data_IF_083440447108
#
_entry.id   IF_083440447108
#
_cell.length_a   1.000
_cell.length_b   1.000
_cell.length_c   1.000
_cell.angle_alpha   90.00
_cell.angle_beta   90.00
_cell.angle_gamma   90.00
#
_symmetry.space_group_name_H-M   'P 1'
#
loop_
_entity.id
_entity.type
_entity.pdbx_description
1 polymer ?
#
# COMPACT_ATOMS: atom_id res chain seq x y z
N UNK A 1 58.63 17.37 15.76
CA UNK A 1 57.42 17.53 17.23
C UNK A 1 57.30 16.40 17.81
N UNK A 2 57.58 16.46 19.22
CA UNK A 2 57.63 14.82 19.84
C UNK A 2 56.06 14.81 20.55
N UNK A 3 55.76 13.29 20.27
CA UNK A 3 54.95 12.61 20.28
C UNK A 3 54.53 12.24 21.79
N UNK A 4 53.78 12.51 22.53
CA UNK A 4 53.24 12.75 24.16
C UNK A 4 52.80 11.19 24.17
N UNK A 5 53.09 10.31 24.16
CA UNK A 5 52.70 9.06 24.89
C UNK A 5 51.69 9.29 26.38
N UNK A 6 50.51 9.12 26.07
CA UNK A 6 49.59 8.83 27.37
C UNK A 6 49.21 7.65 27.58
N UNK A 7 49.68 7.27 28.76
CA UNK A 7 49.48 6.24 30.01
C UNK A 7 48.11 5.29 29.67
N UNK A 8 47.89 4.75 29.04
CA UNK A 8 46.45 3.81 29.40
C UNK A 8 46.29 3.39 30.70
N UNK A 9 45.43 3.94 31.88
CA UNK A 9 45.44 3.21 33.13
C UNK A 9 45.34 1.63 32.80
N UNK A 10 45.90 0.79 33.47
CA UNK A 10 45.83 -0.83 33.71
C UNK A 10 44.26 -1.23 34.45
N UNK A 11 43.53 -1.91 33.82
CA UNK A 11 42.10 -2.85 34.33
C UNK A 11 42.42 -3.03 35.50
N UNK A 12 41.61 -2.57 36.32
CA UNK A 12 41.69 -3.21 38.24
C UNK A 12 41.12 -4.70 37.97
N UNK A 13 41.78 -5.50 38.12
CA UNK A 13 41.65 -7.07 38.22
C UNK A 13 40.47 -7.12 38.63
N UNK A 14 39.85 -7.71 38.30
CA UNK A 14 37.91 -8.33 38.58
C UNK A 14 38.43 -9.15 40.02
N UNK A 15 37.39 -8.98 40.62
CA UNK A 15 36.82 -9.82 41.64
C UNK A 15 36.28 -10.76 41.49
N UNK A 16 37.47 -11.90 42.14
CA UNK A 16 37.26 -13.62 41.55
C UNK A 16 35.91 -13.47 42.42
N UNK A 17 34.84 -14.50 40.98
CA UNK A 17 33.15 -14.81 41.19
C UNK A 17 33.46 -15.86 42.23
N UNK A 18 32.94 -15.55 43.65
CA UNK A 18 32.65 -16.32 44.96
C UNK A 18 31.81 -17.53 44.31
N UNK A 19 31.75 -18.66 44.54
CA UNK A 19 31.37 -19.39 44.01
C UNK A 19 29.99 -19.53 44.95
N UNK A 20 28.64 -19.39 44.60
CA UNK A 20 27.48 -19.46 45.16
C UNK A 20 27.04 -20.65 46.03
N UNK A 21 27.10 -21.12 46.93
CA UNK A 21 26.76 -22.16 47.97
C UNK A 21 26.13 -23.32 47.42
N UNK A 22 26.28 -24.19 47.03
CA UNK A 22 25.56 -25.15 46.78
C UNK A 22 24.09 -25.53 46.32
N UNK A 23 23.63 -25.35 48.01
CA UNK A 23 22.20 -25.16 48.32
C UNK A 23 21.57 -23.87 47.81
N UNK A 24 22.21 -22.32 47.53
CA UNK A 24 21.59 -21.42 46.84
C UNK A 24 21.86 -21.79 45.61
N UNK A 25 22.90 -22.04 44.74
CA UNK A 25 22.91 -22.67 43.66
C UNK A 25 21.67 -23.36 42.70
N UNK A 26 21.33 -24.27 43.95
CA UNK A 26 20.38 -25.83 43.88
C UNK A 26 18.76 -24.72 43.80
N UNK A 27 18.53 -23.58 44.80
CA UNK A 27 17.34 -23.12 44.48
C UNK A 27 16.86 -22.08 43.65
N UNK A 28 18.37 -20.73 42.54
CA UNK A 28 17.76 -20.56 41.87
C UNK A 28 17.63 -21.23 40.62
N UNK A 29 18.53 -22.68 40.59
CA UNK A 29 18.28 -22.97 39.48
C UNK A 29 16.99 -23.61 39.07
N UNK A 30 15.83 -23.88 40.39
CA UNK A 30 14.47 -24.34 40.48
C UNK A 30 13.85 -23.08 40.31
N UNK A 31 14.41 -22.11 40.47
CA UNK A 31 13.28 -20.94 40.49
C UNK A 31 13.37 -20.39 38.87
N UNK A 32 15.13 -20.48 38.46
CA UNK A 32 14.57 -20.52 36.88
C UNK A 32 13.85 -20.84 36.44
N UNK A 33 13.92 -22.67 36.22
CA UNK A 33 13.40 -23.48 35.55
C UNK A 33 11.92 -23.68 35.51
N UNK A 34 10.82 -23.24 36.85
CA UNK A 34 9.66 -22.77 37.04
C UNK A 34 9.44 -21.22 36.76
N UNK A 35 10.32 -20.40 36.32
CA UNK A 35 9.95 -19.33 35.98
C UNK A 35 10.33 -19.91 34.35
N UNK A 36 10.78 -20.13 33.84
CA UNK A 36 11.08 -21.06 32.77
C UNK A 36 9.79 -21.31 31.52
N UNK A 37 9.18 -22.39 32.35
CA UNK A 37 8.20 -23.25 32.76
C UNK A 37 7.19 -22.23 32.33
N UNK A 38 6.88 -21.63 33.12
CA UNK A 38 6.07 -20.01 33.21
C UNK A 38 5.67 -19.56 31.95
N UNK A 39 6.56 -19.07 31.78
CA UNK A 39 6.88 -18.60 30.52
C UNK A 39 6.63 -18.90 29.36
N UNK A 40 6.90 -20.37 29.26
CA UNK A 40 6.96 -21.15 27.93
C UNK A 40 5.69 -21.13 27.43
N UNK A 41 4.76 -21.74 29.13
CA UNK A 41 3.26 -21.73 29.01
C UNK A 41 2.04 -20.85 28.86
N UNK A 42 2.81 -19.26 28.86
CA UNK A 42 1.72 -18.31 28.52
C UNK A 42 2.40 -17.66 27.02
N UNK A 43 3.85 -18.55 26.80
CA UNK A 43 4.05 -18.30 25.61
C UNK A 43 3.38 -18.87 24.27
N UNK A 44 2.64 -20.44 24.61
CA UNK A 44 1.96 -21.08 24.20
C UNK A 44 0.90 -21.04 23.54
N UNK A 45 0.05 -20.28 25.08
CA UNK A 45 -1.46 -20.10 24.94
C UNK A 45 -1.77 -18.94 24.16
N UNK A 46 -0.59 -17.27 24.26
CA UNK A 46 -0.30 -16.72 23.28
C UNK A 46 -0.74 -16.97 22.16
N UNK A 47 0.84 -17.53 21.92
CA UNK A 47 0.34 -18.13 20.05
C UNK A 47 -0.77 -19.06 19.97
N UNK A 48 -1.34 -19.54 20.50
CA UNK A 48 -2.39 -20.16 20.15
C UNK A 48 -4.40 -19.54 19.90
N UNK A 49 -4.07 -18.44 21.10
CA UNK A 49 -4.75 -17.13 20.75
C UNK A 49 -4.76 -16.61 19.37
N UNK A 50 -2.86 -16.20 18.74
CA UNK A 50 -3.28 -15.36 17.76
C UNK A 50 -3.24 -16.57 16.77
N UNK A 51 -3.63 -17.83 16.36
CA UNK A 51 -3.74 -18.68 15.41
C UNK A 51 -5.13 -19.02 15.64
N UNK A 52 -5.97 -18.71 16.51
CA UNK A 52 -7.41 -18.23 16.88
C UNK A 52 -7.82 -17.35 16.05
N UNK A 53 -7.14 -16.25 16.21
CA UNK A 53 -7.87 -14.65 16.16
C UNK A 53 -7.21 -14.79 14.66
N UNK A 54 -6.44 -15.68 14.07
CA UNK A 54 -5.67 -15.52 12.75
C UNK A 54 -6.69 -15.85 11.81
N UNK A 55 -7.57 -17.77 12.42
CA UNK A 55 -8.37 -17.89 11.36
C UNK A 55 -9.64 -17.66 11.30
N UNK A 56 -10.48 -16.77 12.56
CA UNK A 56 -11.01 -15.91 12.76
C UNK A 56 -11.44 -15.19 11.46
N UNK A 57 -9.94 -14.24 11.15
CA UNK A 57 -9.89 -12.96 10.36
C UNK A 57 -9.60 -13.83 9.01
N UNK A 58 -9.39 -14.24 9.11
CA UNK A 58 -9.37 -15.35 7.81
C UNK A 58 -10.70 -16.27 7.25
N UNK A 59 -11.19 -16.51 8.31
CA UNK A 59 -12.98 -17.03 7.70
C UNK A 59 -13.90 -16.40 7.59
N UNK A 60 -13.72 -14.21 8.29
CA UNK A 60 -14.82 -13.68 8.20
C UNK A 60 -14.81 -12.85 7.05
N UNK A 61 -13.56 -12.74 6.13
CA UNK A 61 -13.62 -11.44 5.18
C UNK A 61 -14.72 -11.79 4.11
N UNK A 62 -15.18 -12.94 3.73
CA UNK A 62 -15.86 -13.40 2.50
C UNK A 62 -17.48 -12.78 3.33
N UNK A 63 -17.77 -13.02 4.59
CA UNK A 63 -18.67 -13.02 4.99
C UNK A 63 -19.08 -11.66 5.36
N UNK A 64 -18.16 -10.69 5.49
CA UNK A 64 -17.90 -9.18 4.94
C UNK A 64 -18.07 -8.75 3.99
N UNK A 65 -17.35 -9.36 3.42
CA UNK A 65 -17.69 -9.24 1.74
C UNK A 65 -19.12 -9.14 1.81
N UNK A 66 -19.90 -10.26 1.63
CA UNK A 66 -21.28 -9.99 1.31
C UNK A 66 -22.29 -9.23 1.89
N UNK A 67 -21.70 -9.32 3.34
CA UNK A 67 -22.61 -8.06 4.23
C UNK A 67 -22.55 -6.69 3.52
N UNK A 68 -21.15 -6.30 2.87
CA UNK A 68 -20.43 -5.19 2.37
C UNK A 68 -21.06 -5.39 1.15
N UNK A 69 -21.52 -6.25 0.07
CA UNK A 69 -22.88 -6.14 -0.86
C UNK A 69 -24.08 -6.23 -0.70
N UNK A 70 -24.29 -6.87 0.62
CA UNK A 70 -25.62 -5.99 0.53
C UNK A 70 -26.07 -4.12 1.22
N UNK A 71 -24.82 -3.91 1.92
CA UNK A 71 -24.80 -2.37 2.17
C UNK A 71 -24.26 -1.77 1.16
N UNK A 72 -24.46 -1.88 0.00
CA UNK A 72 -23.85 -1.37 -0.93
C UNK A 72 -25.08 -0.88 -2.03
N UNK A 73 -25.98 -1.74 -1.60
CA UNK A 73 -27.76 -1.62 -2.27
C UNK A 73 -28.21 -0.05 -2.41
N UNK A 74 -28.47 0.18 -3.67
CA UNK A 74 -29.50 1.84 -3.56
C UNK A 74 -29.69 2.18 -2.62
N UNK A 75 -29.53 3.41 -1.91
CA UNK A 75 -29.91 4.17 -0.84
C UNK A 75 -30.05 3.56 0.05
N UNK A 76 -29.10 2.29 0.84
CA UNK A 76 -28.86 1.51 2.13
C UNK A 76 -27.97 2.82 2.48
N UNK A 77 -26.92 3.70 1.99
CA UNK A 77 -26.18 4.93 2.48
C UNK A 77 -26.87 5.87 3.08
N UNK A 78 -28.13 6.43 2.16
CA UNK A 78 -28.99 7.65 2.89
C UNK A 78 -29.98 7.01 3.71
N UNK A 79 -30.22 6.17 3.60
CA UNK A 79 -31.08 5.31 5.20
C UNK A 79 -30.40 5.47 6.17
N UNK A 80 -28.73 5.07 5.99
CA UNK A 80 -27.96 5.27 7.49
C UNK A 80 -27.20 6.87 7.56
N UNK A 81 -27.95 7.56 6.95
CA UNK A 81 -27.17 9.05 7.27
C UNK A 81 -25.95 9.36 6.50
N UNK A 82 -25.19 8.35 5.81
CA UNK A 82 -24.22 8.46 4.91
C UNK A 82 -24.17 9.42 3.57
N UNK A 83 -23.47 10.05 3.23
CA UNK A 83 -23.84 10.73 1.80
C UNK A 83 -23.65 9.75 0.66
N UNK A 84 -22.66 8.88 0.84
CA UNK A 84 -22.28 7.64 -0.38
C UNK A 84 -21.94 6.05 0.54
N UNK A 85 -21.34 5.15 0.10
CA UNK A 85 -21.08 4.18 0.20
C UNK A 85 -19.87 4.07 0.78
N UNK A 86 -18.93 5.18 0.28
CA UNK A 86 -17.59 5.49 0.98
C UNK A 86 -17.49 6.15 2.33
N UNK A 87 -18.50 7.16 2.50
CA UNK A 87 -18.56 7.38 3.82
C UNK A 87 -18.58 6.72 4.72
N UNK A 88 -19.60 5.99 4.33
CA UNK A 88 -20.85 4.77 4.89
C UNK A 88 -19.17 3.85 5.76
N UNK A 89 -18.42 3.28 4.98
CA UNK A 89 -17.28 2.64 5.21
C UNK A 89 -16.20 3.37 6.13
N UNK A 90 -15.74 4.41 5.65
CA UNK A 90 -15.22 5.08 6.58
C UNK A 90 -15.32 5.30 7.84
N UNK A 91 -16.77 5.94 7.86
CA UNK A 91 -17.43 6.09 9.40
C UNK A 91 -17.99 5.11 9.94
N UNK A 92 -18.31 3.92 9.64
CA UNK A 92 -18.48 2.83 10.25
C UNK A 92 -17.64 1.34 10.64
N UNK A 93 -16.52 1.61 9.91
CA UNK A 93 -16.18 0.45 9.62
C UNK A 93 -14.75 0.80 9.51
N UNK A 94 -14.08 1.70 9.51
CA UNK A 94 -13.05 2.53 9.68
C UNK A 94 -12.01 1.92 8.29
N UNK A 95 -12.39 1.63 7.09
CA UNK A 95 -11.96 1.63 6.21
C UNK A 95 -11.78 1.95 4.48
N UNK A 96 -11.40 1.80 3.90
CA UNK A 96 -11.52 2.66 2.73
C UNK A 96 -12.82 1.83 1.60
N UNK A 97 -13.06 2.70 0.61
CA UNK A 97 -14.07 1.70 0.20
C UNK A 97 -13.47 1.36 -1.07
N UNK A 98 -12.07 1.18 -1.77
CA UNK A 98 -11.81 0.33 -2.40
C UNK A 98 -11.46 -0.84 -1.43
N UNK A 99 -11.52 -1.24 -0.20
CA UNK A 99 -10.70 -1.68 0.39
C UNK A 99 -12.09 -3.00 0.69
N UNK A 100 -13.36 -1.98 0.82
CA UNK A 100 -14.57 -3.11 1.13
C UNK A 100 -14.90 -3.11 -0.17
N UNK A 101 -15.07 -2.95 -1.68
CA UNK A 101 -15.28 -3.33 -2.83
C UNK A 101 -14.35 -4.94 -3.26
N UNK A 102 -13.05 -4.88 -2.96
CA UNK A 102 -12.22 -6.01 -2.82
C UNK A 102 -12.80 -6.76 -2.11
N UNK A 103 -13.40 -6.86 -0.82
CA UNK A 103 -13.96 -7.75 0.01
C UNK A 103 -15.15 -8.02 -0.65
N UNK A 104 -15.80 -7.39 -1.20
CA UNK A 104 -17.12 -7.57 -1.84
C UNK A 104 -16.71 -8.33 -3.61
N UNK A 105 -16.23 -8.03 -3.85
CA UNK A 105 -15.88 -8.56 -5.21
C UNK A 105 -15.08 -10.37 -5.14
N UNK A 106 -14.08 -10.39 -3.85
CA UNK A 106 -14.09 -11.76 -3.75
C UNK A 106 -14.93 -12.87 -3.16
N UNK A 107 -15.95 -11.95 -2.24
CA UNK A 107 -17.69 -12.97 -1.81
C UNK A 107 -17.92 -13.21 -2.84
N UNK A 108 -17.90 -12.46 -4.13
CA UNK A 108 -19.34 -12.75 -5.65
C UNK A 108 -18.32 -13.77 -6.04
N UNK A 109 -17.17 -13.85 -6.60
CA UNK A 109 -16.21 -14.40 -7.39
C UNK A 109 -15.56 -15.61 -6.76
N UNK A 110 -15.74 -15.83 -5.64
CA UNK A 110 -15.23 -17.05 -4.82
C UNK A 110 -16.01 -17.95 -4.23
N UNK A 111 -16.48 -19.28 -4.49
CA UNK A 111 -16.51 -20.17 -3.56
C UNK A 111 -16.14 -20.00 -2.01
N UNK A 112 -16.23 -20.33 -1.00
CA UNK A 112 -16.19 -19.56 0.35
C UNK A 112 -14.93 -21.24 0.30
N UNK A 113 -15.32 -22.21 0.45
CA UNK A 113 -14.34 -23.51 0.45
C UNK A 113 -13.08 -22.98 -0.36
N UNK A 114 -12.58 -23.03 -1.66
CA UNK A 114 -11.57 -22.70 -2.53
C UNK A 114 -11.43 -21.17 -2.01
N UNK A 115 -11.61 -20.04 -1.63
CA UNK A 115 -10.96 -18.67 -1.13
C UNK A 115 -10.63 -19.16 0.33
N UNK A 116 -11.26 -19.92 1.24
CA UNK A 116 -10.74 -20.27 2.68
C UNK A 116 -9.10 -20.78 2.58
N UNK A 117 -9.47 -21.93 1.05
CA UNK A 117 -8.08 -22.77 0.94
C UNK A 117 -7.03 -21.62 0.53
N UNK A 118 -7.20 -21.07 -0.32
CA UNK A 118 -6.17 -20.04 -0.90
C UNK A 118 -5.71 -18.83 0.22
N UNK A 119 -6.59 -18.61 1.47
CA UNK A 119 -6.13 -17.30 2.41
C UNK A 119 -6.43 -16.68 1.48
N UNK A 120 -6.82 -15.39 2.08
CA UNK A 120 -6.94 -13.90 1.46
C UNK A 120 -5.98 -13.20 0.66
N UNK A 121 -5.10 -13.14 0.93
CA UNK A 121 -3.83 -12.40 0.10
C UNK A 121 -3.72 -13.13 -1.32
N UNK A 122 -3.74 -14.33 -1.35
CA UNK A 122 -3.36 -15.07 -2.51
C UNK A 122 -5.02 -15.32 -3.37
N UNK A 123 -5.86 -15.44 -2.83
CA UNK A 123 -7.10 -14.92 -3.63
C UNK A 123 -7.49 -13.48 -3.92
N UNK A 124 -6.70 -12.69 -3.20
CA UNK A 124 -6.78 -10.84 -4.02
C UNK A 124 -5.78 -11.09 -4.52
N UNK A 125 -4.81 -11.93 -5.09
CA UNK A 125 -3.49 -11.84 -5.86
C UNK A 125 -4.47 -12.18 -7.26
N UNK A 126 -5.18 -13.62 -6.96
CA UNK A 126 -5.87 -14.10 -8.32
C UNK A 126 -7.08 -13.28 -8.70
N UNK A 127 -7.89 -12.59 -7.58
CA UNK A 127 -8.53 -11.59 -8.24
C UNK A 127 -8.40 -10.97 -9.04
N UNK A 128 -6.75 -9.90 -9.11
CA UNK A 128 -6.14 -9.08 -9.70
C UNK A 128 -5.79 -9.37 -10.67
N UNK A 129 -5.45 -10.59 -10.78
CA UNK A 129 -4.90 -11.44 -12.36
C UNK A 129 -5.83 -11.81 -13.29
N UNK A 130 -7.14 -12.15 -12.76
CA UNK A 130 -8.43 -12.72 -13.30
C UNK A 130 -8.86 -10.98 -14.03
N UNK A 131 -8.85 -9.81 -13.09
CA UNK A 131 -9.10 -8.66 -13.66
C UNK A 131 -8.47 -8.15 -14.99
N UNK A 132 -7.33 -8.18 -14.40
CA UNK A 132 -6.28 -7.97 -15.22
C UNK A 132 -5.75 -8.47 -16.75
N UNK A 133 -6.39 -9.68 -16.74
CA UNK A 133 -6.00 -10.87 -18.30
C UNK A 133 -7.68 -10.14 -19.23
N UNK A 134 -7.07 -10.45 -20.40
CA UNK A 134 -8.68 -9.91 -21.25
C UNK A 134 -9.33 -11.35 -21.55
N UNK A 135 -9.26 -12.22 -20.83
CA UNK A 135 -10.14 -12.75 -21.12
C UNK A 135 -11.30 -13.09 -19.81
N UNK A 136 -12.31 -12.87 -19.85
CA UNK A 136 -13.46 -13.41 -18.43
C UNK A 136 -13.26 -14.50 -17.77
N UNK A 137 -12.42 -15.15 -17.82
CA UNK A 137 -11.71 -16.40 -16.73
C UNK A 137 -12.58 -16.09 -15.00
N UNK A 138 -12.95 -17.34 -14.77
CA UNK A 138 -13.71 -16.83 -13.45
C UNK A 138 -12.08 -17.63 -12.34
N UNK A 139 -11.64 -16.69 -11.46
CA UNK A 139 -11.43 -16.83 -11.12
C UNK A 139 -10.28 -18.51 -10.30
N UNK A 140 -10.98 -19.02 -10.16
CA UNK A 140 -11.47 -20.59 -10.53
C UNK A 140 -10.47 -21.69 -11.24
N UNK A 141 -10.81 -21.49 -12.46
CA UNK A 141 -10.14 -21.43 -13.92
C UNK A 141 -9.09 -21.00 -14.33
N UNK A 142 -8.48 -19.94 -13.56
CA UNK A 142 -7.45 -19.39 -13.27
C UNK A 142 -6.19 -20.30 -12.70
N UNK A 143 -6.82 -20.74 -11.59
CA UNK A 143 -5.81 -21.50 -10.46
C UNK A 143 -5.31 -22.72 -10.94
N UNK A 144 -5.79 -23.31 -11.83
CA UNK A 144 -4.86 -24.49 -12.88
C UNK A 144 -4.37 -23.94 -14.15
N UNK A 145 -4.91 -22.44 -14.63
CA UNK A 145 -4.48 -22.29 -15.95
C UNK A 145 -2.60 -21.65 -15.78
N UNK A 146 -2.13 -22.12 -17.19
CA UNK A 146 -0.60 -21.26 -17.58
C UNK A 146 -1.28 -20.58 -18.32
N UNK A 147 -0.83 -19.53 -17.80
CA UNK A 147 -0.49 -17.99 -18.80
C UNK A 147 0.84 -17.25 -19.31
N UNK A 148 0.18 -17.03 -20.52
CA UNK A 148 1.26 -16.56 -21.06
C UNK A 148 0.97 -15.12 -20.67
N UNK A 149 2.10 -14.42 -20.34
CA UNK A 149 2.64 -13.31 -19.51
C UNK A 149 3.35 -11.93 -20.77
N UNK A 150 2.76 -11.03 -20.96
CA UNK A 150 2.56 -9.88 -21.88
C UNK A 150 5.07 -9.87 -22.35
N UNK A 151 5.63 -10.34 -21.33
CA UNK A 151 7.03 -10.49 -21.49
C UNK A 151 7.14 -11.78 -22.32
N UNK A 152 6.57 -12.56 -22.80
CA UNK A 152 5.93 -14.19 -23.36
C UNK A 152 6.85 -15.07 -22.43
N UNK A 153 6.86 -14.68 -21.52
CA UNK A 153 7.22 -15.73 -20.18
C UNK A 153 6.16 -16.59 -19.77
N UNK A 154 6.15 -18.00 -19.76
CA UNK A 154 4.51 -18.39 -18.66
C UNK A 154 4.45 -18.28 -17.85
N UNK A 155 3.73 -18.21 -17.32
CA UNK A 155 3.34 -18.38 -15.28
C UNK A 155 2.13 -19.37 -15.57
N UNK A 156 2.67 -20.87 -14.48
CA UNK A 156 1.87 -21.53 -13.96
C UNK A 156 1.50 -21.18 -12.56
N UNK A 157 0.07 -20.99 -12.51
CA UNK A 157 -0.71 -20.25 -11.53
C UNK A 157 -1.06 -20.66 -10.29
N UNK A 158 -0.69 -22.36 -10.30
CA UNK A 158 -0.58 -23.27 -9.16
C UNK A 158 0.49 -23.03 -8.40
N UNK A 159 1.32 -22.83 -8.71
CA UNK A 159 3.16 -23.16 -8.83
C UNK A 159 3.32 -21.44 -8.44
N UNK A 160 2.53 -20.55 -8.64
CA UNK A 160 3.32 -19.35 -8.79
C UNK A 160 3.19 -18.94 -7.02
N UNK A 161 4.11 -17.79 -6.87
CA UNK A 161 3.59 -17.32 -4.91
C UNK A 161 2.71 -15.56 -5.39
N UNK A 162 2.39 -15.87 -4.40
CA UNK A 162 0.95 -14.48 -4.27
C UNK A 162 1.66 -12.72 -4.87
N UNK A 163 3.45 -13.25 -4.42
CA UNK A 163 4.47 -12.24 -5.19
C UNK A 163 4.20 -12.65 -7.23
N UNK A 164 4.03 -13.17 -7.18
CA UNK A 164 4.30 -13.32 -8.73
C UNK A 164 3.08 -13.00 -9.49
N UNK A 165 1.98 -13.52 -8.96
CA UNK A 165 0.52 -13.24 -9.45
C UNK A 165 0.11 -11.65 -9.24
N UNK A 166 0.69 -10.84 -8.56
CA UNK A 166 0.64 -9.96 -8.29
C UNK A 166 1.28 -9.16 -9.40
N UNK A 167 2.71 -9.21 -9.82
CA UNK A 167 3.35 -8.49 -10.58
C UNK A 167 3.07 -9.31 -12.23
N UNK A 168 2.58 -10.05 -12.30
CA UNK A 168 1.66 -10.97 -13.80
C UNK A 168 0.24 -9.71 -14.26
N UNK A 169 -0.07 -9.58 -12.74
CA UNK A 169 -1.46 -8.66 -12.54
C UNK A 169 -1.00 -7.31 -13.03
N UNK A 170 0.34 -6.85 -12.70
CA UNK A 170 0.86 -5.52 -12.88
C UNK A 170 1.09 -5.48 -14.60
N UNK A 171 1.82 -6.61 -14.71
CA UNK A 171 2.55 -6.83 -16.23
C UNK A 171 1.31 -6.58 -17.09
N UNK A 172 -0.22 -6.97 -17.19
CA UNK A 172 -1.19 -7.14 -17.86
C UNK A 172 -1.47 -6.10 -18.18
N UNK A 173 -1.45 -5.36 -16.54
CA UNK A 173 -2.44 -3.64 -16.59
C UNK A 173 -1.64 -2.62 -17.05
N UNK A 174 -0.01 -3.30 -17.41
CA UNK A 174 0.56 -1.95 -17.95
C UNK A 174 1.01 -2.10 -19.81
N UNK A 175 0.04 -3.53 -20.15
CA UNK A 175 0.47 -3.76 -21.14
C UNK A 175 -0.84 -3.61 -22.18
N UNK A 176 -1.75 -2.97 -21.18
CA UNK A 176 -3.35 -3.09 -21.78
C UNK A 176 -3.11 -1.10 -21.81
N UNK A 177 -2.52 -0.88 -20.85
CA UNK A 177 -2.13 1.02 -20.90
C UNK A 177 -1.39 1.16 -21.87
N UNK A 178 -0.12 0.97 -22.09
CA UNK A 178 0.70 0.67 -23.40
C UNK A 178 0.08 0.61 -24.20
N UNK A 179 -0.83 -0.51 -25.02
CA UNK A 179 -1.52 -0.78 -26.20
C UNK A 179 -2.51 0.17 -26.63
N UNK A 180 -3.11 0.82 -25.06
CA UNK A 180 -4.34 1.91 -25.46
C UNK A 180 -4.46 2.92 -24.77
N UNK A 181 -3.71 3.86 -25.10
CA UNK A 181 -3.00 4.56 -24.84
C UNK A 181 -3.85 6.18 -24.12
N UNK A 182 -5.10 5.88 -24.83
CA UNK A 182 -6.08 6.94 -24.63
C UNK A 182 -7.52 6.18 -24.59
N UNK A 183 -7.60 5.32 -24.10
CA UNK A 183 -8.86 4.10 -23.79
C UNK A 183 -10.08 5.04 -23.04
N UNK A 184 -11.09 4.29 -22.99
CA UNK A 184 -12.41 4.51 -22.21
C UNK A 184 -12.42 4.81 -20.70
N UNK A 185 -11.54 4.19 -20.41
CA UNK A 185 -11.65 3.87 -18.47
C UNK A 185 -10.26 5.17 -18.08
N UNK A 186 -9.61 6.00 -19.04
CA UNK A 186 -9.32 7.57 -18.50
C UNK A 186 -10.09 8.12 -18.73
N UNK A 187 -11.65 8.00 -18.43
CA UNK A 187 -12.52 9.07 -18.16
C UNK A 187 -12.37 10.18 -16.94
N UNK A 188 -11.16 9.53 -16.03
CA UNK A 188 -10.71 10.54 -15.71
C UNK A 188 -9.51 11.81 -16.02
N UNK A 189 -9.94 13.32 -15.84
CA UNK A 189 -8.98 14.49 -16.26
C UNK A 189 -7.76 13.82 -14.91
N UNK A 190 -6.82 12.68 -16.20
CA UNK A 190 -5.69 12.25 -15.42
C UNK A 190 -4.37 13.43 -15.95
N UNK A 191 -3.34 13.61 -15.75
CA UNK A 191 -2.20 14.05 -16.27
C UNK A 191 -1.58 12.54 -16.81
N UNK A 192 -0.65 12.96 -17.86
CA UNK A 192 0.17 11.55 -18.13
C UNK A 192 1.52 11.63 -17.48
N UNK A 193 2.07 10.28 -17.66
CA UNK A 193 3.98 10.08 -17.05
C UNK A 193 4.70 11.73 -17.57
N UNK A 194 4.51 11.96 -18.50
CA UNK A 194 5.75 12.72 -19.08
C UNK A 194 5.08 14.39 -19.03
N UNK A 195 3.84 14.49 -18.80
CA UNK A 195 3.37 15.51 -17.80
C UNK A 195 3.54 15.75 -16.71
N UNK A 196 3.52 15.10 -15.35
CA UNK A 196 4.23 14.67 -14.41
C UNK A 196 5.54 14.90 -14.37
N UNK A 197 6.41 14.79 -14.93
CA UNK A 197 7.98 14.93 -15.19
C UNK A 197 8.41 16.58 -15.36
N UNK A 198 7.76 17.04 -16.49
CA UNK A 198 7.84 18.18 -17.00
C UNK A 198 7.48 19.53 -15.53
N UNK A 199 6.37 18.90 -15.07
CA UNK A 199 6.03 19.62 -13.81
C UNK A 199 6.31 19.69 -12.63
N UNK A 200 7.26 18.23 -12.44
CA UNK A 200 8.05 18.47 -11.26
C UNK A 200 9.44 19.41 -11.40
N UNK A 201 10.07 19.25 -12.76
CA UNK A 201 11.01 19.84 -13.13
C UNK A 201 10.96 21.28 -13.00
N UNK A 202 9.63 21.92 -13.21
CA UNK A 202 9.06 23.08 -13.08
C UNK A 202 9.01 23.87 -11.81
N UNK A 203 8.31 23.34 -11.26
CA UNK A 203 8.50 22.94 -9.69
C UNK A 203 9.60 23.22 -8.61
N UNK A 204 10.36 22.57 -9.33
CA UNK A 204 11.97 22.86 -9.11
C UNK A 204 12.48 24.14 -9.13
N UNK A 205 12.57 24.48 -10.64
CA UNK A 205 12.90 25.65 -11.21
C UNK A 205 12.29 27.14 -10.34
N UNK A 206 11.20 26.79 -10.40
CA UNK A 206 10.37 27.74 -9.77
C UNK A 206 11.04 27.93 -8.39
N UNK A 207 10.87 26.70 -7.29
CA UNK A 207 11.32 27.06 -5.72
C UNK A 207 12.32 27.13 -5.82
N UNK A 208 14.18 26.67 -6.59
CA UNK A 208 15.24 27.61 -6.57
C UNK A 208 15.42 29.04 -6.88
N UNK A 209 14.31 29.42 -7.34
CA UNK A 209 14.59 30.57 -7.93
C UNK A 209 13.62 31.59 -7.00
N UNK A 210 14.33 32.75 -5.70
CA UNK A 210 13.66 33.84 -5.29
C UNK A 210 13.01 34.64 -5.73
N UNK A 211 13.04 34.98 -6.70
CA UNK A 211 11.85 35.90 -7.83
C UNK A 211 10.72 35.15 -7.82
N UNK A 212 10.22 33.91 -7.26
CA UNK A 212 9.16 33.15 -7.42
C UNK A 212 8.49 32.95 -5.84
N UNK A 213 9.27 33.83 -5.17
CA UNK A 213 8.89 33.71 -3.61
C UNK A 213 7.28 33.38 -3.32
N UNK A 214 6.67 32.73 -2.55
CA UNK A 214 5.50 32.81 -2.30
C UNK A 214 4.48 31.88 -4.04
N UNK A 215 5.24 31.92 -4.87
CA UNK A 215 4.45 31.19 -6.06
C UNK A 215 4.09 29.63 -5.48
N UNK A 216 2.76 29.30 -5.11
CA UNK A 216 2.11 28.39 -5.83
C UNK A 216 2.08 27.78 -6.68
N UNK A 217 2.48 26.44 -7.50
CA UNK A 217 1.91 25.56 -8.74
C UNK A 217 1.19 24.51 -7.98
N UNK A 218 0.28 24.61 -9.03
CA UNK A 218 -0.25 23.33 -9.05
C UNK A 218 -0.68 22.34 -10.68
N UNK A 219 -0.77 21.16 -10.78
CA UNK A 219 -1.19 20.45 -12.21
C UNK A 219 -2.50 20.27 -12.28
N UNK A 220 -3.31 21.11 -13.00
CA UNK A 220 -4.92 20.32 -12.92
C UNK A 220 -5.08 19.97 -14.09
N UNK A 221 -5.86 18.89 -14.86
CA UNK A 221 -5.92 17.99 -16.09
C UNK A 221 -7.13 18.57 -16.89
N UNK A 222 -7.11 19.30 -17.60
CA UNK A 222 -8.14 19.59 -18.44
C UNK A 222 -8.06 18.52 -19.64
N UNK A 223 -9.62 18.42 -19.76
CA UNK A 223 -10.11 17.23 -20.88
C UNK A 223 -8.55 16.84 -22.35
N UNK A 224 -9.16 16.08 -23.01
CA UNK A 224 -8.17 15.54 -24.27
C UNK A 224 -7.68 16.54 -24.87
N UNK A 225 -8.14 17.88 -25.39
CA UNK A 225 -8.07 19.01 -26.24
C UNK A 225 -6.96 19.78 -25.88
N UNK A 226 -6.83 19.88 -24.54
CA UNK A 226 -6.38 20.97 -23.62
C UNK A 226 -5.13 20.46 -22.99
N UNK A 227 -4.81 18.82 -22.47
CA UNK A 227 -3.55 18.79 -21.96
C UNK A 227 -3.74 18.98 -20.27
N UNK A 228 -2.93 18.94 -19.75
CA UNK A 228 -2.34 18.92 -18.69
C UNK A 228 -2.40 20.45 -18.54
N UNK A 229 -2.89 21.71 -17.58
CA UNK A 229 -2.88 22.79 -17.21
C UNK A 229 -2.09 23.33 -16.32
N UNK A 230 -1.36 24.07 -15.79
CA UNK A 230 -1.09 24.77 -14.57
C UNK A 230 -1.72 25.68 -14.05
N UNK A 231 -2.12 25.63 -13.05
CA UNK A 231 -2.60 27.17 -12.17
C UNK A 231 -1.68 27.25 -11.22
N UNK A 232 -1.67 28.48 -10.99
CA UNK A 232 -0.28 29.20 -10.29
C UNK A 232 -1.51 30.15 -9.72
N UNK A 233 -0.61 30.09 -8.15
CA UNK A 233 -2.02 31.19 -7.29
C UNK A 233 -0.23 31.97 -7.07
N UNK A 234 -0.01 33.69 -7.45
CA UNK A 234 0.67 34.09 -7.28
C UNK A 234 0.57 35.23 -6.89
N UNK A 235 1.28 35.81 -5.42
CA UNK A 235 1.24 37.18 -5.16
C UNK A 235 0.98 38.54 -5.85
N UNK A 236 -0.21 39.10 -5.30
CA UNK A 236 -0.80 40.49 -6.52
C UNK A 236 0.38 41.51 -6.90
N UNK A 237 1.37 41.40 -5.43
CA UNK A 237 2.76 42.36 -5.92
C UNK A 237 3.48 41.82 -7.31
N UNK A 238 3.79 40.53 -7.31
CA UNK A 238 4.81 39.87 -7.97
C UNK A 238 4.23 39.67 -9.70
N UNK A 239 2.30 39.67 -9.32
CA UNK A 239 1.75 39.45 -10.71
C UNK A 239 1.53 41.15 -11.55
N UNK A 240 1.75 42.09 -10.34
CA UNK A 240 1.85 43.38 -11.03
C UNK A 240 3.50 43.77 -11.81
N UNK A 241 4.09 43.23 -11.06
CA UNK A 241 5.21 43.18 -11.44
C UNK A 241 5.72 42.81 -12.83
N UNK A 242 5.60 41.61 -12.80
CA UNK A 242 5.34 40.77 -14.29
C UNK A 242 4.90 41.76 -15.02
N UNK A 243 3.37 41.87 -15.02
CA UNK A 243 2.85 42.53 -16.10
C UNK A 243 3.30 43.98 -16.62
N UNK A 244 3.84 44.73 -15.85
CA UNK A 244 4.29 45.74 -15.83
C UNK A 244 5.96 45.66 -16.91
N UNK A 245 6.71 44.65 -16.72
CA UNK A 245 7.80 44.29 -17.55
C UNK A 245 7.19 43.64 -18.43
N UNK A 246 6.44 42.65 -18.82
CA UNK A 246 5.91 42.30 -20.28
C UNK A 246 5.35 43.47 -21.31
N UNK A 247 4.40 44.80 -20.38
CA UNK A 247 4.06 45.64 -20.98
C UNK A 247 5.03 46.80 -21.56
N UNK A 248 5.94 46.65 -21.31
CA UNK A 248 7.51 47.51 -21.39
C UNK A 248 8.47 46.72 -22.86
N UNK A 249 8.37 45.61 -22.46
CA UNK A 249 8.86 44.94 -23.86
C UNK A 249 8.07 45.47 -25.30
N UNK A 250 7.06 45.47 -25.13
CA UNK A 250 5.97 46.04 -26.72
C UNK A 250 6.38 46.81 -27.51
N UNK A 251 7.00 47.91 -26.39
CA UNK A 251 6.89 49.19 -26.70
C UNK A 251 8.41 49.39 -27.60
N UNK A 252 8.96 48.63 -28.20
CA UNK A 252 10.42 48.20 -28.48
C UNK A 252 10.55 47.13 -30.11
#
# INVERSE_FOLDING_TARGET
MATTRTKTPRPKASAAKRELPAALAKRARGLRDTKRQRLAAAGFAAIALIQDLRRRITGDYLAIGKALAELRQEGMADALGCADFADLCERHFQMSAEHAERLVRLAERFERAVALDLGYERACALLALADATPAEDAPEELLHATLTLPSKETLAVDEATTAQLFAAAKAFRQARADANPGGPDKGGRTTTAAERSAFRALQRDVAADARFEGVKLAQVARGKTQGAVIRADIPQALWETFVRAMAKRKKT
#
